data_IF_953925563157
#
_entry.id   IF_953925563157
#
_cell.length_a   1.000
_cell.length_b   1.000
_cell.length_c   1.000
_cell.angle_alpha   90.00
_cell.angle_beta   90.00
_cell.angle_gamma   90.00
#
_symmetry.space_group_name_H-M   'P 1'
#
loop_
_entity.id
_entity.type
_entity.pdbx_description
1 polymer ?
#
# COMPACT_ATOMS: atom_id res chain seq x y z
N UNK A 1 -27.19 -33.31 74.13
CA UNK A 1 -27.31 -34.04 72.83
C UNK A 1 -27.51 -32.96 72.17
N UNK A 2 -26.08 -32.49 70.82
CA UNK A 2 -25.62 -31.96 70.15
C UNK A 2 -25.98 -32.15 68.86
N UNK A 3 -26.63 -31.97 67.89
CA UNK A 3 -27.01 -32.67 66.64
C UNK A 3 -26.37 -31.73 65.61
N UNK A 4 -25.19 -32.10 65.17
CA UNK A 4 -24.34 -31.18 64.20
C UNK A 4 -24.80 -31.33 63.02
N UNK A 5 -25.79 -30.73 61.71
CA UNK A 5 -25.49 -30.81 60.55
C UNK A 5 -24.10 -31.05 59.59
N UNK A 6 -23.77 -31.87 59.12
CA UNK A 6 -22.85 -31.98 58.34
C UNK A 6 -23.35 -31.25 56.65
N UNK A 7 -22.12 -29.92 56.65
CA UNK A 7 -22.39 -29.38 55.57
C UNK A 7 -21.97 -30.14 54.35
N UNK A 8 -22.52 -30.14 53.81
CA UNK A 8 -22.23 -30.95 52.59
C UNK A 8 -21.39 -29.73 51.53
N UNK A 9 -20.17 -30.27 51.64
CA UNK A 9 -19.14 -28.98 50.77
C UNK A 9 -19.43 -29.46 49.30
N UNK A 10 -19.86 -28.60 48.62
CA UNK A 10 -20.63 -29.25 46.79
C UNK A 10 -18.71 -28.52 46.40
N UNK A 11 -17.76 -29.29 45.75
CA UNK A 11 -17.27 -28.99 44.61
C UNK A 11 -17.51 -28.86 43.31
N UNK A 12 -17.51 -27.31 43.16
CA UNK A 12 -17.82 -27.57 41.81
C UNK A 12 -16.56 -27.41 40.84
N UNK A 13 -16.30 -28.18 40.40
CA UNK A 13 -14.86 -28.44 39.11
C UNK A 13 -15.30 -27.43 38.01
N UNK A 14 -15.16 -26.04 38.10
CA UNK A 14 -15.13 -25.76 36.56
C UNK A 14 -14.06 -26.05 36.18
N UNK A 15 -14.65 -26.85 34.99
CA UNK A 15 -13.82 -27.15 33.77
C UNK A 15 -13.62 -26.21 32.98
N UNK A 16 -12.34 -25.71 32.83
CA UNK A 16 -11.91 -24.65 31.35
C UNK A 16 -11.68 -25.06 30.50
N UNK A 17 -12.74 -25.08 29.49
CA UNK A 17 -12.94 -25.61 28.31
C UNK A 17 -11.32 -24.96 27.46
N UNK A 18 -10.62 -25.42 26.51
CA UNK A 18 -9.67 -24.47 26.10
C UNK A 18 -10.51 -23.98 24.97
N UNK A 19 -9.99 -22.34 24.86
CA UNK A 19 -10.09 -21.19 23.12
C UNK A 19 -9.77 -21.80 22.16
N UNK A 20 -10.15 -21.86 21.76
CA UNK A 20 -9.89 -22.87 20.12
C UNK A 20 -8.83 -21.17 19.86
N UNK A 21 -7.58 -21.71 19.28
CA UNK A 21 -6.72 -21.17 18.82
C UNK A 21 -7.02 -20.47 17.70
N UNK A 22 -6.97 -19.21 17.48
CA UNK A 22 -7.53 -18.15 16.06
C UNK A 22 -6.45 -18.27 15.71
N UNK A 23 -5.90 -19.32 14.66
CA UNK A 23 -4.42 -19.37 14.19
C UNK A 23 -4.95 -17.46 13.13
N UNK A 24 -4.30 -16.64 12.96
CA UNK A 24 -4.75 -15.34 12.48
C UNK A 24 -3.34 -15.69 10.87
N UNK A 25 -3.72 -15.99 10.14
CA UNK A 25 -3.17 -16.14 8.63
C UNK A 25 -2.81 -14.80 8.25
N UNK A 26 -1.92 -14.04 8.93
CA UNK A 26 -1.32 -12.89 8.02
C UNK A 26 -1.27 -12.78 6.86
N UNK A 27 -1.77 -12.62 5.86
CA UNK A 27 -1.78 -12.82 4.38
C UNK A 27 -0.78 -11.41 4.56
N UNK A 28 0.97 -11.61 4.62
CA UNK A 28 1.39 -10.72 4.07
C UNK A 28 1.34 -10.45 2.45
N UNK A 29 0.63 -9.76 1.83
CA UNK A 29 1.20 -9.30 0.54
C UNK A 29 1.72 -8.05 0.51
N UNK A 30 3.02 -8.28 0.01
CA UNK A 30 4.42 -7.17 -0.53
C UNK A 30 3.29 -6.85 -1.38
N UNK A 31 2.81 -5.80 -1.01
CA UNK A 31 2.84 -4.35 -1.57
C UNK A 31 3.76 -3.54 -1.11
N UNK A 32 4.23 -3.47 -2.63
CA UNK A 32 5.65 -2.42 -2.33
C UNK A 32 5.69 -1.63 -1.20
N UNK A 33 6.63 -1.41 -1.35
CA UNK A 33 7.00 -0.13 0.11
C UNK A 33 6.60 1.31 -0.01
N UNK A 34 5.48 1.45 0.93
CA UNK A 34 4.87 2.61 0.75
C UNK A 34 5.81 3.49 0.94
N UNK A 35 5.42 5.19 0.07
CA UNK A 35 6.39 6.17 -0.01
C UNK A 35 6.69 6.87 1.57
N UNK A 36 7.77 7.39 1.39
CA UNK A 36 7.55 8.10 3.13
C UNK A 36 6.79 9.33 3.08
N UNK A 37 6.20 9.53 4.41
CA UNK A 37 5.45 10.71 4.66
C UNK A 37 6.26 12.36 4.04
N UNK A 38 5.28 13.25 3.58
CA UNK A 38 6.13 14.51 3.41
C UNK A 38 5.53 15.34 3.80
N UNK A 39 6.76 16.23 4.77
CA UNK A 39 6.91 17.19 5.78
C UNK A 39 6.61 18.12 5.19
N UNK A 40 7.44 18.72 3.98
CA UNK A 40 7.03 20.14 2.93
C UNK A 40 6.63 20.03 1.80
N UNK A 41 5.62 20.75 1.57
CA UNK A 41 4.52 20.41 0.59
C UNK A 41 5.48 21.52 -0.60
N UNK A 42 5.12 20.59 -1.52
CA UNK A 42 5.10 20.61 -2.84
C UNK A 42 4.61 21.80 -3.83
N UNK A 43 5.29 22.57 -4.61
CA UNK A 43 4.87 23.77 -5.26
C UNK A 43 3.72 22.40 -6.76
N UNK A 44 2.42 22.38 -6.60
CA UNK A 44 1.46 22.03 -7.69
C UNK A 44 1.36 22.64 -8.57
N UNK A 45 2.04 22.36 -9.54
CA UNK A 45 1.42 22.91 -11.30
C UNK A 45 0.78 21.94 -12.54
N UNK A 46 -0.49 23.02 -12.55
CA UNK A 46 -1.88 22.29 -13.31
C UNK A 46 -1.58 21.44 -14.50
N UNK A 47 -1.51 20.20 -14.86
CA UNK A 47 -1.06 19.45 -16.35
C UNK A 47 -2.16 20.42 -17.20
N UNK A 48 -1.40 20.25 -17.92
CA UNK A 48 -2.07 21.12 -19.33
C UNK A 48 -3.70 20.19 -19.88
N UNK A 49 -4.94 21.06 -20.40
CA UNK A 49 -6.02 20.44 -20.95
C UNK A 49 -6.25 19.03 -19.44
N UNK A 50 -5.91 19.17 -18.18
CA UNK A 50 -6.16 18.34 -17.04
C UNK A 50 -6.66 19.06 -15.64
N UNK A 51 -7.63 18.31 -15.26
CA UNK A 51 -7.95 18.77 -13.54
C UNK A 51 -6.82 18.33 -12.84
N UNK A 52 -5.83 18.12 -13.09
CA UNK A 52 -4.93 17.11 -12.20
C UNK A 52 -3.44 18.40 -12.19
N UNK A 53 -3.06 18.44 -11.07
CA UNK A 53 -1.97 18.95 -10.87
C UNK A 53 -0.85 17.90 -10.72
N UNK A 54 0.31 18.54 -10.96
CA UNK A 54 1.34 17.50 -10.51
C UNK A 54 3.02 18.24 -9.61
N UNK A 55 3.88 17.78 -9.18
CA UNK A 55 4.77 18.27 -8.63
C UNK A 55 6.01 18.12 -9.36
N UNK A 56 6.85 19.11 -10.07
CA UNK A 56 7.50 18.98 -10.51
C UNK A 56 8.79 18.74 -10.20
N UNK A 57 9.19 19.74 -8.78
CA UNK A 57 10.43 19.08 -8.05
C UNK A 57 10.10 17.95 -6.76
N UNK A 58 9.31 17.69 -6.50
CA UNK A 58 9.35 16.42 -6.17
C UNK A 58 9.93 15.25 -6.36
N UNK A 59 10.88 14.11 -5.86
CA UNK A 59 11.39 13.57 -6.15
C UNK A 59 10.61 12.09 -6.71
N UNK A 60 9.52 11.42 -6.42
CA UNK A 60 8.68 10.75 -6.90
C UNK A 60 7.92 11.25 -8.10
N UNK A 61 6.66 10.70 -9.10
CA UNK A 61 5.72 10.75 -9.36
C UNK A 61 4.98 11.50 -8.53
N UNK A 62 4.41 12.67 -7.94
CA UNK A 62 3.13 13.20 -7.41
C UNK A 62 2.24 13.65 -8.08
N UNK A 63 1.03 13.38 -8.14
CA UNK A 63 -0.07 13.88 -8.64
C UNK A 63 -1.21 14.58 -7.63
N UNK A 64 -1.96 15.31 -7.84
CA UNK A 64 -2.99 15.70 -7.00
C UNK A 64 -4.35 16.12 -7.83
N UNK A 65 -4.96 15.46 -7.51
CA UNK A 65 -6.52 15.29 -7.64
C UNK A 65 -7.52 15.24 -7.13
N UNK A 66 -8.88 16.09 -7.01
CA UNK A 66 -10.15 15.81 -6.17
C UNK A 66 -9.74 15.87 -4.36
N UNK A 67 -8.78 16.79 -4.13
CA UNK A 67 -8.45 16.98 -2.94
C UNK A 67 -7.56 15.43 -2.32
N UNK A 68 -7.23 15.04 -2.97
CA UNK A 68 -6.21 13.59 -2.42
C UNK A 68 -4.99 13.74 -3.07
N UNK A 69 -3.90 13.30 -3.10
CA UNK A 69 -2.51 13.05 -3.77
C UNK A 69 -2.61 12.05 -4.17
N UNK A 70 -1.80 11.60 -5.19
CA UNK A 70 -1.63 10.15 -5.51
C UNK A 70 0.01 9.59 -6.16
N UNK A 71 0.42 8.52 -5.89
CA UNK A 71 2.15 8.40 -6.45
C UNK A 71 1.94 7.52 -6.83
N UNK A 72 2.90 7.23 -7.71
CA UNK A 72 3.23 5.58 -8.12
C UNK A 72 4.94 4.91 -7.76
N UNK A 73 5.13 4.18 -7.49
CA UNK A 73 6.33 3.75 -7.32
C UNK A 73 6.44 1.97 -7.20
N UNK A 74 7.25 1.41 -8.10
CA UNK A 74 7.56 0.23 -8.49
C UNK A 74 6.35 -0.55 -8.42
N UNK A 75 5.44 0.71 -9.40
CA UNK A 75 4.54 -0.13 -10.20
C UNK A 75 3.11 -0.18 -9.51
N UNK A 76 3.23 0.09 -8.71
CA UNK A 76 1.94 0.18 -7.43
C UNK A 76 1.61 1.55 -7.04
N UNK A 77 0.30 1.80 -6.74
CA UNK A 77 -0.60 3.19 -6.96
C UNK A 77 -0.61 3.04 -5.44
N UNK A 78 -0.72 4.43 -4.60
CA UNK A 78 -0.56 5.08 -4.04
C UNK A 78 -1.25 6.06 -3.66
N UNK A 79 -2.25 6.43 -2.57
CA UNK A 79 -2.44 7.47 -1.99
C UNK A 79 -2.71 7.96 -0.80
N UNK A 80 -2.67 9.46 -0.40
CA UNK A 80 -3.28 10.10 0.87
C UNK A 80 -3.90 11.18 0.76
N UNK A 81 -4.94 11.90 1.58
CA UNK A 81 -5.62 12.55 2.02
C UNK A 81 -4.84 13.91 2.12
N UNK A 82 -3.86 13.66 2.87
CA UNK A 82 -2.13 15.14 3.11
C UNK A 82 -0.91 14.35 3.00
N UNK A 83 -0.59 15.04 2.55
CA UNK A 83 1.15 14.77 2.19
C UNK A 83 1.78 14.32 4.07
N UNK A 84 1.41 14.59 4.87
CA UNK A 84 2.04 14.25 6.30
C UNK A 84 1.37 13.29 7.15
N UNK A 85 0.66 12.68 6.21
CA UNK A 85 -0.35 10.96 6.67
C UNK A 85 0.52 9.92 5.71
N UNK A 86 -0.07 8.84 6.69
CA UNK A 86 0.73 7.52 6.08
C UNK A 86 0.20 7.19 4.51
N UNK A 87 0.90 6.89 3.57
CA UNK A 87 -0.14 6.45 1.92
C UNK A 87 -0.53 5.30 1.88
N UNK A 88 -1.42 5.06 1.41
CA UNK A 88 -2.25 3.84 1.35
C UNK A 88 -2.15 3.18 -0.10
N UNK A 89 -1.85 1.64 0.13
CA UNK A 89 -1.82 1.48 -1.39
C UNK A 89 -3.15 1.32 -1.76
N UNK A 90 -3.18 1.71 -3.40
CA UNK A 90 -4.94 2.07 -4.12
C UNK A 90 -4.46 0.55 -5.29
N UNK A 91 -5.16 -0.19 -5.52
CA UNK A 91 -5.23 -0.45 -6.87
C UNK A 91 -5.90 -0.13 -8.17
N UNK A 92 -4.95 -0.03 -9.14
CA UNK A 92 -4.80 0.75 -10.48
C UNK A 92 -6.73 0.85 -10.93
N UNK A 93 -7.38 0.14 -10.79
CA UNK A 93 -9.08 0.05 -11.17
C UNK A 93 -9.45 1.20 -10.24
N UNK A 94 -8.80 1.34 -8.98
CA UNK A 94 -9.51 2.40 -8.44
C UNK A 94 -8.97 3.99 -8.09
N UNK A 95 -8.01 4.41 -9.28
CA UNK A 95 -7.56 5.11 -9.20
C UNK A 95 -8.27 5.75 -10.08
N UNK A 96 -8.42 7.83 -10.02
CA UNK A 96 -9.32 7.89 -10.91
C UNK A 96 -8.61 7.96 -12.49
N UNK A 97 -9.19 8.17 -12.97
CA UNK A 97 -9.21 7.86 -14.54
C UNK A 97 -8.28 9.56 -15.17
N UNK A 98 -8.47 10.63 -14.52
CA UNK A 98 -7.99 12.01 -14.92
C UNK A 98 -6.85 11.51 -14.53
N UNK A 99 -5.38 10.73 -13.43
CA UNK A 99 -4.84 10.72 -12.88
C UNK A 99 -3.90 9.55 -13.87
N UNK A 100 -4.56 8.59 -14.06
CA UNK A 100 -4.38 7.37 -15.02
C UNK A 100 -4.45 8.41 -16.82
N UNK A 101 -4.92 9.34 -17.19
CA UNK A 101 -5.11 9.92 -18.47
C UNK A 101 -3.96 11.18 -18.30
N UNK A 102 -3.33 11.15 -17.37
CA UNK A 102 -2.14 12.27 -17.34
C UNK A 102 -0.75 11.85 -18.39
N UNK A 103 -0.29 12.85 -19.36
CA UNK A 103 0.82 12.63 -20.09
C UNK A 103 1.83 12.00 -20.03
N UNK A 104 2.30 10.92 -20.36
CA UNK A 104 4.00 10.48 -20.01
C UNK A 104 5.13 11.83 -19.82
N UNK A 105 4.77 12.26 -20.36
CA UNK A 105 5.77 13.57 -20.26
C UNK A 105 5.60 14.40 -18.64
N UNK A 106 5.05 14.28 -17.90
CA UNK A 106 4.72 14.78 -17.13
C UNK A 106 4.98 13.76 -15.62
N UNK A 107 5.53 12.37 -16.06
CA UNK A 107 5.88 11.20 -15.02
C UNK A 107 7.73 11.34 -15.30
N UNK A 108 8.16 11.09 -14.02
CA UNK A 108 9.63 11.09 -14.24
C UNK A 108 10.00 9.67 -15.06
N UNK A 109 9.24 8.46 -14.28
CA UNK A 109 9.66 7.24 -14.64
C UNK A 109 7.90 7.06 -15.25
N UNK A 110 8.25 7.14 -16.56
CA UNK A 110 6.53 6.32 -17.20
C UNK A 110 6.13 4.70 -16.95
N UNK A 111 4.84 4.84 -16.65
CA UNK A 111 4.39 3.46 -16.36
C UNK A 111 4.84 2.61 -17.42
N UNK A 112 5.45 1.27 -16.34
CA UNK A 112 5.91 0.34 -17.86
C UNK A 112 7.07 -0.02 -17.98
N UNK A 113 8.00 1.58 -17.92
CA UNK A 113 9.46 1.86 -18.10
C UNK A 113 10.44 1.35 -16.87
N UNK A 114 9.80 1.24 -15.37
CA UNK A 114 10.48 0.71 -14.69
C UNK A 114 10.84 -0.73 -14.89
N UNK A 115 12.67 -1.03 -14.90
CA UNK A 115 12.84 -2.04 -15.31
C UNK A 115 12.61 -2.89 -13.96
N UNK A 116 11.85 -4.27 -14.62
CA UNK A 116 12.10 -4.99 -13.45
C UNK A 116 13.24 -6.05 -13.29
N UNK A 117 14.00 -5.81 -12.34
CA UNK A 117 15.12 -6.66 -12.27
C UNK A 117 15.27 -8.40 -12.04
N UNK A 118 14.33 -8.54 -13.38
CA UNK A 118 14.28 -9.98 -13.12
C UNK A 118 14.16 -10.13 -14.79
N UNK A 119 15.74 -10.33 -15.14
CA UNK A 119 16.19 -10.62 -16.42
C UNK A 119 15.60 -11.20 -17.23
N UNK A 120 15.18 -10.71 -17.98
CA UNK A 120 14.52 -10.80 -19.38
C UNK A 120 15.00 -10.09 -20.57
N UNK A 121 16.18 -11.35 -20.89
CA UNK A 121 17.15 -10.77 -21.84
C UNK A 121 16.24 -11.22 -23.21
N UNK A 122 16.31 -10.23 -24.12
CA UNK A 122 15.97 -9.97 -25.02
C UNK A 122 16.49 -11.35 -26.17
N UNK A 123 15.53 -11.78 -27.11
CA UNK A 123 15.53 -12.91 -27.97
C UNK A 123 16.65 -13.06 -28.78
N UNK A 124 17.46 -11.80 -28.95
CA UNK A 124 18.77 -11.89 -29.43
C UNK A 124 19.86 -11.65 -29.01
N UNK A 125 20.42 -11.48 -28.03
CA UNK A 125 21.25 -11.21 -26.56
C UNK A 125 21.85 -12.18 -25.88
N UNK A 126 20.49 -13.00 -25.61
CA UNK A 126 21.13 -14.20 -25.01
C UNK A 126 21.55 -15.80 -25.92
N UNK A 127 21.66 -15.69 -27.16
CA UNK A 127 22.48 -16.10 -27.95
C UNK A 127 24.09 -15.39 -28.19
N UNK A 128 24.42 -14.45 -27.81
CA UNK A 128 25.63 -14.13 -27.58
C UNK A 128 26.66 -13.67 -25.78
N UNK A 129 25.82 -14.24 -24.91
CA UNK A 129 26.31 -14.34 -23.44
C UNK A 129 26.33 -12.80 -23.27
N UNK A 130 26.06 -12.00 -23.56
CA UNK A 130 25.88 -10.60 -23.10
C UNK A 130 24.51 -10.48 -22.09
N UNK A 131 23.59 -10.99 -21.44
CA UNK A 131 23.13 -11.23 -20.19
C UNK A 131 23.79 -12.14 -19.62
#
# INVERSE_FOLDING_TARGET
MVKLPIVAMLMAAVTALPAPAQSQVSVNVSIGQPPPVIVAQPVLVPVQASPVYYAPSYGPDLFFYDGRYYTVRDDHWFYAARLNTPWLAIAIGKVPRQILAVPVAYYRVPPGHMKHKGGHCPPGQAKKGRC
#
